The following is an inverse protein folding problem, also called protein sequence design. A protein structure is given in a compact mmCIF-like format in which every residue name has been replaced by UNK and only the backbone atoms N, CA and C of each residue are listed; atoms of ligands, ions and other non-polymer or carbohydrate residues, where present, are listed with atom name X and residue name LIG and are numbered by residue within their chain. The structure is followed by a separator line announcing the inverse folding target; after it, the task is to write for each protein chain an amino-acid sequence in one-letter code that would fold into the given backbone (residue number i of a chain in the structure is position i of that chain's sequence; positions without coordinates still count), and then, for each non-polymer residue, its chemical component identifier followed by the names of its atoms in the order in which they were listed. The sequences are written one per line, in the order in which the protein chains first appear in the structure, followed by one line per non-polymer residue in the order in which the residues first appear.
data_IF_003210505634
#
_entry.id   IF_003210505634
#
_cell.length_a   1.000
_cell.length_b   1.000
_cell.length_c   1.000
_cell.angle_alpha   90.00
_cell.angle_beta   90.00
_cell.angle_gamma   90.00
#
_symmetry.space_group_name_H-M   'P 1'
#
loop_
_entity.id
_entity.type
_entity.pdbx_description
1 polymer ?
#
# COMPACT_ATOMS: atom_id res chain seq x y z
N UNK A 1 16.47 4.14 -28.37
CA UNK A 1 16.73 4.41 -29.97
C UNK A 1 15.56 3.05 -30.60
N UNK A 2 14.94 2.13 -29.87
CA UNK A 2 13.87 1.16 -30.20
C UNK A 2 12.73 1.73 -31.15
N UNK A 3 12.34 2.70 -30.60
CA UNK A 3 10.95 2.83 -31.64
C UNK A 3 11.23 4.63 -32.29
N UNK A 4 12.48 5.23 -32.61
CA UNK A 4 12.51 6.07 -33.01
C UNK A 4 11.70 7.55 -32.03
N UNK A 5 11.27 7.24 -31.15
CA UNK A 5 10.42 8.62 -30.23
C UNK A 5 11.26 9.41 -29.55
N UNK A 6 11.85 10.33 -30.15
CA UNK A 6 12.35 11.47 -28.68
C UNK A 6 11.54 11.84 -27.59
N UNK A 7 11.94 11.59 -26.10
CA UNK A 7 10.90 12.01 -25.26
C UNK A 7 11.73 12.65 -24.18
N UNK A 8 10.95 14.11 -24.12
CA UNK A 8 11.55 15.52 -23.25
C UNK A 8 10.72 14.59 -22.00
N UNK A 9 11.13 15.10 -20.82
CA UNK A 9 11.09 14.59 -19.28
C UNK A 9 10.50 15.83 -18.70
N UNK A 10 9.79 15.95 -18.03
CA UNK A 10 9.30 16.86 -17.02
C UNK A 10 9.56 16.33 -15.77
N UNK A 11 9.79 16.69 -14.96
CA UNK A 11 10.54 15.85 -14.00
C UNK A 11 10.17 16.66 -12.20
N UNK A 12 9.22 16.14 -11.48
CA UNK A 12 9.16 16.68 -10.25
C UNK A 12 9.84 15.65 -8.97
N UNK A 13 10.37 16.70 -7.90
CA UNK A 13 10.51 15.55 -6.99
C UNK A 13 9.01 15.33 -6.43
N UNK A 14 9.40 14.18 -5.69
CA UNK A 14 8.31 13.22 -5.08
C UNK A 14 7.21 13.92 -4.02
N UNK A 15 7.76 14.52 -2.97
CA UNK A 15 7.36 15.65 -2.16
C UNK A 15 6.19 16.41 -2.95
N UNK A 16 6.29 17.16 -3.79
CA UNK A 16 5.67 18.23 -4.95
C UNK A 16 4.94 17.78 -5.95
N UNK A 17 5.26 16.71 -6.21
CA UNK A 17 4.63 15.88 -7.48
C UNK A 17 3.40 16.04 -8.07
N UNK A 18 2.35 15.90 -6.90
CA UNK A 18 0.89 16.04 -7.03
C UNK A 18 0.52 17.39 -7.46
N UNK A 19 1.01 18.11 -6.03
CA UNK A 19 0.43 19.21 -6.06
C UNK A 19 0.95 20.13 -7.82
N UNK A 20 2.35 19.66 -8.25
CA UNK A 20 2.70 20.16 -9.54
C UNK A 20 1.38 19.79 -10.59
N UNK A 21 1.99 18.46 -10.97
CA UNK A 21 0.81 17.78 -12.01
C UNK A 21 -0.88 18.35 -11.86
N UNK A 22 -1.54 19.34 -10.57
CA UNK A 22 -2.36 19.13 -10.33
C UNK A 22 -2.78 20.84 -10.80
N UNK A 23 -1.43 21.95 -11.04
CA UNK A 23 -1.15 23.20 -11.76
C UNK A 23 -1.04 22.73 -12.69
N UNK A 24 -0.55 21.79 -13.43
CA UNK A 24 -0.34 21.76 -14.78
C UNK A 24 -1.32 21.05 -15.54
N UNK A 25 -2.17 20.07 -14.68
CA UNK A 25 -3.72 19.66 -15.23
C UNK A 25 -4.87 21.30 -15.68
N UNK A 26 -4.71 21.89 -14.56
CA UNK A 26 -5.43 22.90 -14.53
C UNK A 26 -4.97 23.91 -15.23
N UNK A 27 -4.31 24.49 -15.79
CA UNK A 27 -2.92 25.42 -16.63
C UNK A 27 -3.46 25.09 -18.47
N UNK A 28 -4.00 23.77 -18.39
CA UNK A 28 -3.90 23.08 -19.94
C UNK A 28 -1.99 22.74 -19.87
N UNK A 29 -0.95 22.88 -19.48
CA UNK A 29 0.35 23.27 -19.64
C UNK A 29 0.82 21.96 -18.98
N UNK A 30 0.28 20.42 -19.26
CA UNK A 30 0.34 19.03 -19.20
C UNK A 30 1.22 18.05 -20.29
N UNK A 31 1.88 17.51 -19.88
CA UNK A 31 2.92 16.58 -20.65
C UNK A 31 1.41 15.72 -21.65
N UNK A 32 1.99 15.08 -22.65
CA UNK A 32 1.22 13.69 -23.30
C UNK A 32 1.07 12.71 -22.66
N UNK A 33 2.46 12.29 -21.92
CA UNK A 33 1.57 11.30 -21.43
C UNK A 33 2.19 11.33 -19.55
N UNK A 34 1.59 11.12 -18.37
CA UNK A 34 2.06 11.18 -17.15
C UNK A 34 2.14 9.47 -16.98
N UNK A 35 3.36 9.77 -15.96
CA UNK A 35 3.78 8.63 -15.03
C UNK A 35 4.10 8.64 -13.72
N UNK A 36 4.29 7.56 -13.15
CA UNK A 36 4.83 7.59 -12.07
C UNK A 36 3.43 7.60 -10.56
N UNK A 37 3.45 7.65 -9.44
CA UNK A 37 2.31 7.45 -8.32
C UNK A 37 1.57 8.58 -8.27
N UNK A 38 1.18 9.29 -9.04
CA UNK A 38 0.74 10.76 -8.75
C UNK A 38 -0.90 10.97 -9.40
N UNK A 39 -1.04 9.85 -9.80
CA UNK A 39 -2.66 9.79 -10.56
C UNK A 39 -3.38 8.90 -9.04
N UNK A 40 -4.44 9.81 -8.72
CA UNK A 40 -5.63 9.24 -7.80
C UNK A 40 -6.92 8.44 -8.52
N UNK A 41 -7.51 7.74 -8.11
CA UNK A 41 -8.61 7.46 -8.61
C UNK A 41 -9.81 8.97 -8.95
N UNK A 42 -9.64 9.63 -7.80
CA UNK A 42 -10.29 11.27 -8.18
C UNK A 42 -10.01 12.26 -9.50
N UNK A 43 -8.43 12.10 -9.54
CA UNK A 43 -7.72 12.69 -11.01
C UNK A 43 -8.13 11.92 -12.12
N UNK A 44 -8.55 10.62 -12.07
CA UNK A 44 -8.90 9.69 -13.49
C UNK A 44 -10.60 9.99 -13.79
N UNK A 45 -10.88 10.23 -11.88
CA UNK A 45 -12.81 10.94 -12.56
C UNK A 45 -12.85 12.62 -13.16
N UNK A 46 -12.01 12.97 -12.34
CA UNK A 46 -12.01 14.55 -12.47
C UNK A 46 -11.77 14.82 -14.55
N UNK A 47 -10.29 14.87 -14.46
CA UNK A 47 -10.15 14.70 -15.95
C UNK A 47 -9.97 13.86 -16.89
N UNK A 48 -10.43 12.18 -16.79
CA UNK A 48 -10.91 11.58 -17.32
C UNK A 48 -12.62 11.38 -18.22
N UNK A 49 -12.90 11.25 -16.72
CA UNK A 49 -14.38 11.07 -16.96
C UNK A 49 -15.28 12.49 -17.35
N UNK A 50 -15.00 13.28 -16.53
CA UNK A 50 -16.07 14.73 -16.59
C UNK A 50 -15.05 15.85 -17.01
N UNK A 51 -14.24 15.81 -17.40
CA UNK A 51 -13.63 16.77 -18.24
C UNK A 51 -13.05 16.17 -19.93
N UNK A 52 -12.44 15.22 -19.89
CA UNK A 52 -12.31 14.43 -21.23
C UNK A 52 -10.24 14.98 -21.21
N UNK A 53 -9.83 15.41 -20.71
CA UNK A 53 -8.15 15.80 -20.48
C UNK A 53 -7.69 14.21 -20.72
N UNK A 54 -7.96 13.38 -19.78
CA UNK A 54 -7.29 11.83 -20.04
C UNK A 54 -8.61 11.09 -21.19
N UNK A 55 -7.75 11.07 -22.31
CA UNK A 55 -8.50 10.05 -23.38
C UNK A 55 -8.78 8.80 -23.46
N UNK A 56 -9.77 7.89 -23.30
CA UNK A 56 -9.86 6.23 -23.49
C UNK A 56 -8.91 5.60 -24.25
N UNK A 57 -8.35 4.93 -23.65
CA UNK A 57 -7.07 3.94 -24.17
C UNK A 57 -7.50 2.35 -24.95
N UNK A 58 -8.71 1.94 -24.28
CA UNK A 58 -8.60 0.77 -25.11
C UNK A 58 -9.16 -0.09 -26.34
N UNK A 59 -9.17 1.54 -26.96
CA UNK A 59 -9.25 0.90 -28.57
C UNK A 59 -7.79 0.96 -28.89
N UNK A 60 -6.68 1.90 -28.46
CA UNK A 60 -5.52 1.80 -28.56
C UNK A 60 -4.83 0.66 -28.33
N UNK A 61 -5.05 0.08 -27.36
CA UNK A 61 -4.36 -0.92 -26.64
C UNK A 61 -4.70 -2.39 -27.36
N UNK A 62 -5.86 -2.42 -27.68
CA UNK A 62 -6.61 -3.48 -29.01
C UNK A 62 -5.62 -3.35 -30.35
N UNK A 63 -5.29 -2.15 -30.76
CA UNK A 63 -4.78 -1.97 -31.94
C UNK A 63 -2.97 -1.73 -31.82
N UNK A 64 -2.70 -1.66 -31.17
CA UNK A 64 -1.00 -1.46 -31.22
C UNK A 64 0.01 -1.98 -30.22
N UNK A 65 -0.97 -2.46 -28.80
CA UNK A 65 -0.52 -2.84 -27.75
C UNK A 65 -0.67 -4.57 -27.22
N UNK A 66 -0.59 -5.46 -27.43
CA UNK A 66 -1.36 -6.73 -27.78
C UNK A 66 -0.55 -7.07 -26.52
N UNK A 67 0.54 -6.77 -25.94
CA UNK A 67 0.71 -7.22 -24.75
C UNK A 67 -0.26 -6.41 -23.58
N UNK A 68 -0.50 -5.27 -23.57
CA UNK A 68 -1.28 -4.48 -22.77
C UNK A 68 -2.83 -4.99 -23.04
N UNK A 69 -3.46 -5.63 -24.21
CA UNK A 69 -4.50 -6.11 -23.73
C UNK A 69 -4.94 -7.44 -23.30
N UNK A 70 -3.29 -8.34 -23.90
CA UNK A 70 -3.42 -9.61 -23.11
C UNK A 70 -3.14 -9.37 -21.27
N UNK A 71 -2.73 -8.60 -20.74
CA UNK A 71 -2.82 -7.92 -19.06
C UNK A 71 -4.38 -7.58 -18.94
N UNK A 72 -4.85 -6.96 -19.90
CA UNK A 72 -6.79 -6.28 -19.35
C UNK A 72 -7.37 -7.81 -19.51
N UNK A 73 -6.97 -8.71 -19.83
CA UNK A 73 -7.82 -9.80 -20.31
C UNK A 73 -7.44 -10.64 -19.10
N UNK A 74 -6.31 -10.65 -18.18
CA UNK A 74 -5.95 -11.21 -16.76
C UNK A 74 -7.70 -10.90 -15.49
N UNK A 75 -7.96 -12.05 -14.83
CA UNK A 75 -8.66 -11.95 -14.06
C UNK A 75 -8.89 -11.04 -13.39
N UNK A 76 -10.01 -9.93 -13.46
CA UNK A 76 -10.24 -8.78 -12.37
C UNK A 76 -9.37 -7.68 -12.37
N UNK A 77 -8.56 -7.72 -13.51
CA UNK A 77 -7.98 -6.69 -14.25
C UNK A 77 -8.60 -5.74 -14.63
N UNK A 78 -9.54 -6.16 -16.16
CA UNK A 78 -10.12 -4.77 -16.52
C UNK A 78 -11.06 -4.70 -16.13
N UNK A 79 -11.84 -5.22 -14.79
CA UNK A 79 -12.96 -4.55 -13.90
C UNK A 79 -12.22 -3.34 -13.04
N UNK A 80 -11.15 -3.49 -12.69
CA UNK A 80 -10.56 -2.94 -11.69
C UNK A 80 -10.11 -1.48 -12.35
N UNK A 81 -9.91 -1.61 -14.01
CA UNK A 81 -8.93 -0.38 -14.60
C UNK A 81 -10.25 0.09 -15.46
N UNK A 82 -11.13 -0.23 -15.51
CA UNK A 82 -12.34 0.64 -16.04
C UNK A 82 -12.95 1.58 -15.00
N UNK A 83 -13.27 2.62 -15.46
CA UNK A 83 -13.86 3.86 -14.95
C UNK A 83 -15.31 3.89 -14.90
N UNK A 84 -16.17 4.41 -14.14
CA UNK A 84 -17.84 4.21 -13.92
C UNK A 84 -18.23 4.64 -15.68
N UNK A 85 -17.93 5.11 -16.41
CA UNK A 85 -18.24 5.63 -17.65
C UNK A 85 -18.17 4.48 -19.14
N UNK A 86 -17.38 3.14 -18.17
CA UNK A 86 -17.00 2.34 -18.68
C UNK A 86 -15.81 2.23 -19.92
N UNK A 87 -14.68 3.44 -19.40
CA UNK A 87 -13.79 3.75 -20.72
C UNK A 87 -12.34 2.99 -19.55
N UNK A 88 -11.30 3.32 -20.23
CA UNK A 88 -9.87 2.94 -19.44
C UNK A 88 -8.92 4.20 -19.26
N UNK A 89 -8.74 5.14 -18.52
CA UNK A 89 -7.44 5.74 -18.83
C UNK A 89 -6.36 5.65 -18.51
N UNK A 90 -6.02 4.84 -17.79
CA UNK A 90 -4.10 4.14 -17.41
C UNK A 90 -3.55 3.01 -18.09
N UNK A 91 -2.67 2.77 -17.87
CA UNK A 91 -1.64 1.40 -18.38
C UNK A 91 -1.79 0.65 -17.34
N UNK A 92 -1.96 -0.41 -17.05
CA UNK A 92 -2.29 -1.22 -16.30
C UNK A 92 -1.11 -1.13 -15.60
N UNK A 93 -0.51 -1.28 -14.36
CA UNK A 93 0.46 -1.80 -13.35
C UNK A 93 0.10 -3.27 -12.71
N UNK A 94 0.10 -4.46 -13.31
CA UNK A 94 0.14 -5.64 -12.48
C UNK A 94 1.44 -6.34 -11.90
N UNK A 95 1.86 -6.38 -10.56
CA UNK A 95 2.52 -7.15 -10.38
C UNK A 95 2.12 -9.00 -9.48
N UNK A 96 3.18 -10.05 -10.39
CA UNK A 96 2.41 -11.26 -9.83
C UNK A 96 3.20 -11.35 -8.42
N UNK A 97 4.11 -10.39 -7.66
CA UNK A 97 4.30 -10.83 -7.02
C UNK A 97 4.24 -10.07 -5.22
N UNK A 98 3.28 -8.92 -5.51
CA UNK A 98 2.27 -8.42 -4.52
C UNK A 98 1.16 -9.51 -3.84
N UNK A 99 1.32 -10.51 -3.48
CA UNK A 99 0.56 -11.38 -2.67
C UNK A 99 1.03 -11.69 -1.28
N UNK A 100 1.91 -10.77 -0.66
CA UNK A 100 2.20 -10.21 0.29
C UNK A 100 1.90 -8.85 0.81
N UNK A 101 1.04 -8.53 1.18
CA UNK A 101 0.17 -7.64 1.97
C UNK A 101 1.41 -6.42 3.16
N UNK A 102 0.75 -5.64 3.51
CA UNK A 102 2.04 -5.31 4.72
C UNK A 102 2.19 -5.87 5.75
N UNK A 103 3.38 -6.89 6.43
CA UNK A 103 3.47 -7.52 7.03
C UNK A 103 4.71 -6.95 8.18
N UNK A 104 4.65 -7.21 9.66
CA UNK A 104 5.80 -6.77 10.46
C UNK A 104 6.85 -7.84 9.65
N UNK A 105 8.24 -6.87 10.11
CA UNK A 105 9.33 -8.00 9.91
C UNK A 105 10.32 -8.03 11.18
N UNK A 106 10.81 -9.35 11.53
CA UNK A 106 11.52 -9.46 12.93
C UNK A 106 12.89 -9.53 12.54
N UNK A 107 13.59 -9.17 13.05
CA UNK A 107 15.49 -9.08 13.37
C UNK A 107 15.53 -10.26 13.63
N UNK A 108 15.79 -11.44 12.78
CA UNK A 108 16.22 -12.61 13.32
C UNK A 108 17.47 -12.98 14.62
N UNK A 109 18.46 -12.01 14.08
CA UNK A 109 19.40 -11.93 14.77
C UNK A 109 19.24 -11.37 16.32
N UNK A 110 18.06 -10.42 16.38
CA UNK A 110 17.93 -10.47 17.86
C UNK A 110 17.61 -11.64 18.22
N UNK A 111 16.50 -12.22 17.78
CA UNK A 111 15.53 -13.60 18.32
C UNK A 111 16.84 -14.32 18.77
N UNK A 112 17.71 -14.67 18.11
CA UNK A 112 19.38 -15.42 18.22
C UNK A 112 19.38 -14.66 19.39
N UNK A 113 20.12 -13.75 19.34
CA UNK A 113 20.24 -13.18 20.69
C UNK A 113 19.74 -13.49 22.41
N UNK A 114 18.23 -12.89 22.06
CA UNK A 114 17.85 -12.97 23.44
C UNK A 114 16.71 -14.42 23.43
N UNK A 115 17.20 -15.50 22.73
CA UNK A 115 16.91 -17.02 22.85
C UNK A 115 15.63 -17.22 22.61
N UNK A 116 14.77 -16.53 21.52
CA UNK A 116 13.23 -16.75 21.59
C UNK A 116 13.41 -17.35 20.01
N UNK A 117 12.54 -17.76 19.85
CA UNK A 117 11.62 -18.49 18.44
C UNK A 117 11.04 -17.07 17.43
N UNK A 118 10.88 -17.65 16.45
CA UNK A 118 10.00 -16.59 15.64
C UNK A 118 8.70 -16.83 16.15
N UNK A 119 7.60 -15.70 16.32
CA UNK A 119 6.38 -15.99 17.48
C UNK A 119 5.47 -15.86 15.84
N UNK A 120 4.27 -17.34 16.87
CA UNK A 120 3.31 -17.52 15.65
C UNK A 120 1.91 -17.06 16.13
N UNK A 121 2.00 -16.68 17.45
CA UNK A 121 0.95 -16.19 17.87
C UNK A 121 1.30 -14.62 18.60
N UNK A 122 0.26 -13.48 18.14
CA UNK A 122 -0.17 -12.23 19.11
C UNK A 122 0.71 -12.28 20.68
N UNK A 123 0.34 -13.37 21.75
CA UNK A 123 1.25 -12.63 22.64
C UNK A 123 2.78 -13.73 22.61
N UNK A 124 2.76 -14.66 21.50
CA UNK A 124 4.15 -14.75 21.66
C UNK A 124 5.09 -13.44 20.94
N UNK A 125 4.25 -13.42 20.32
CA UNK A 125 4.60 -11.47 19.75
C UNK A 125 5.00 -10.68 20.35
N UNK A 126 4.03 -10.25 21.74
CA UNK A 126 4.24 -9.67 23.10
C UNK A 126 5.33 -9.73 23.51
N UNK A 127 5.47 -11.18 23.55
CA UNK A 127 6.73 -11.70 24.50
C UNK A 127 8.22 -11.50 23.94
N UNK A 128 8.28 -11.31 22.74
CA UNK A 128 9.62 -11.11 21.77
C UNK A 128 9.55 -10.03 21.74
N UNK A 129 8.90 -8.80 21.76
CA UNK A 129 8.99 -7.33 22.15
C UNK A 129 8.93 -6.71 23.52
N UNK A 130 8.73 -7.59 24.62
CA UNK A 130 9.27 -7.44 25.80
C UNK A 130 11.03 -7.70 26.54
N UNK A 131 11.27 -9.17 25.61
CA UNK A 131 12.54 -9.75 25.59
C UNK A 131 13.61 -8.65 24.96
N UNK A 132 13.16 -7.81 23.98
CA UNK A 132 13.80 -7.16 22.75
C UNK A 132 14.01 -5.93 23.78
N UNK A 133 12.95 -5.55 24.36
CA UNK A 133 13.17 -4.36 25.36
C UNK A 133 14.25 -4.29 26.46
N UNK A 134 14.14 -5.62 26.87
CA UNK A 134 14.78 -5.49 28.66
C UNK A 134 15.81 -6.12 28.24
N UNK A 135 16.74 -6.64 26.62
CA UNK A 135 17.70 -7.53 27.04
C UNK A 135 18.57 -7.21 25.92
N UNK A 136 19.80 -6.56 25.84
CA UNK A 136 20.46 -6.04 24.82
C UNK A 136 20.45 -7.03 23.61
N UNK A 137 19.39 -6.79 22.70
CA UNK A 137 18.70 -7.55 21.69
C UNK A 137 20.06 -7.11 20.24
N UNK A 138 20.35 -6.10 20.21
CA UNK A 138 21.45 -5.72 19.41
C UNK A 138 22.99 -6.15 19.47
N UNK A 139 23.10 -6.46 20.74
CA UNK A 139 24.48 -7.15 20.82
C UNK A 139 25.29 -6.23 21.06
N UNK A 140 25.20 -5.00 21.88
CA UNK A 140 25.86 -3.99 21.64
C UNK A 140 26.79 -3.61 23.07
N UNK A 141 26.17 -4.08 23.96
CA UNK A 141 26.54 -4.01 25.42
C UNK A 141 25.65 -3.09 26.68
N UNK A 142 24.75 -2.91 25.95
CA UNK A 142 23.55 -1.61 26.34
C UNK A 142 22.65 -1.99 25.89
N UNK A 143 21.60 -2.61 26.85
CA UNK A 143 19.79 -3.25 26.59
C UNK A 143 19.14 -2.19 27.00
N UNK A 144 19.43 -0.42 27.05
CA UNK A 144 18.55 0.57 27.38
C UNK A 144 18.20 1.09 26.22
N UNK A 145 18.77 0.70 24.10
CA UNK A 145 18.84 1.09 23.34
C UNK A 145 17.89 0.43 22.37
N UNK A 146 17.28 -0.29 22.73
CA UNK A 146 16.14 -0.96 21.45
C UNK A 146 14.68 -0.70 22.11
N UNK A 147 14.62 -0.22 20.21
CA UNK A 147 13.32 -0.27 20.04
C UNK A 147 12.60 -1.19 19.30
N UNK A 148 11.82 -2.24 20.44
CA UNK A 148 11.45 -3.68 19.78
C UNK A 148 10.50 -3.37 18.59
N UNK A 149 9.85 -2.02 18.58
CA UNK A 149 9.00 -1.85 17.40
C UNK A 149 8.73 -0.84 16.60
N UNK A 150 9.06 -0.56 15.87
CA UNK A 150 8.78 0.70 14.70
C UNK A 150 7.67 0.54 13.33
N UNK A 151 6.83 1.12 13.31
CA UNK A 151 6.30 1.70 12.09
C UNK A 151 6.31 3.05 11.32
N UNK A 152 5.61 3.42 10.32
CA UNK A 152 5.41 4.63 9.75
C UNK A 152 4.19 4.86 10.15
N UNK A 153 4.07 5.91 10.77
CA UNK A 153 2.70 6.32 11.42
C UNK A 153 1.71 7.00 10.14
N UNK A 154 2.42 7.11 9.42
CA UNK A 154 1.30 7.76 7.74
C UNK A 154 0.76 6.77 6.95
N UNK A 155 1.22 5.70 6.94
CA UNK A 155 0.65 4.74 5.89
C UNK A 155 -0.04 3.59 6.83
N UNK A 156 -0.63 3.54 7.79
CA UNK A 156 -1.69 3.31 8.59
C UNK A 156 -1.24 1.01 8.27
N UNK A 157 -0.27 0.86 8.47
CA UNK A 157 0.75 0.09 8.37
C UNK A 157 0.04 -1.33 9.07
N UNK A 158 -0.14 -0.45 10.57
CA UNK A 158 -0.68 -1.03 11.81
C UNK A 158 -1.95 -1.67 11.13
N UNK A 159 -2.64 -0.94 11.09
CA UNK A 159 -4.41 -1.37 10.47
C UNK A 159 -4.25 -3.03 10.06
N UNK A 160 -2.71 -3.21 9.00
CA UNK A 160 -2.91 -4.83 8.22
C UNK A 160 -3.24 -5.58 9.73
N UNK A 161 -2.12 -5.14 10.84
CA UNK A 161 -2.49 -6.30 12.18
C UNK A 161 -3.43 -6.54 12.71
N UNK A 162 -4.61 -5.95 12.57
CA UNK A 162 -5.84 -6.38 12.57
C UNK A 162 -6.47 -7.75 11.72
N UNK A 163 -5.54 -7.89 10.64
CA UNK A 163 -6.08 -9.12 9.98
C UNK A 163 -5.20 -10.31 10.89
N UNK A 164 -4.38 -10.38 12.26
CA UNK A 164 -4.36 -11.51 13.08
C UNK A 164 -5.18 -11.55 14.28
N UNK A 165 -5.85 -11.08 14.28
CA UNK A 165 -7.54 -11.23 15.21
C UNK A 165 -8.52 -11.55 14.10
N UNK A 166 -8.32 -11.64 12.72
CA UNK A 166 -9.31 -12.53 11.70
C UNK A 166 -10.07 -11.39 11.37
N UNK A 167 -9.46 -10.10 10.97
CA UNK A 167 -10.26 -8.99 10.66
C UNK A 167 -9.53 -8.17 9.66
N UNK A 168 -8.98 -9.02 8.07
CA UNK A 168 -8.11 -8.44 7.12
C UNK A 168 -8.78 -7.42 6.79
N UNK A 169 -8.81 -6.14 6.86
CA UNK A 169 -8.93 -4.56 6.03
C UNK A 169 -8.12 -4.10 5.07
N UNK A 170 -8.66 -3.45 4.50
CA UNK A 170 -7.59 -2.18 3.43
C UNK A 170 -7.11 -1.38 4.60
N UNK A 171 -6.48 0.05 3.64
CA UNK A 171 -6.35 1.03 4.37
C UNK A 171 -7.61 1.68 4.37
N UNK A 172 -8.85 1.62 4.70
CA UNK A 172 -9.58 2.11 4.21
C UNK A 172 -10.86 1.80 5.40
N UNK A 173 -10.84 0.49 6.46
CA UNK A 173 -10.93 -0.18 7.00
C UNK A 173 -12.22 -1.15 6.26
N UNK A 174 -12.30 -1.33 5.22
CA UNK A 174 -12.87 -2.06 4.43
C UNK A 174 -12.85 -3.71 4.70
N UNK A 175 -13.28 -4.65 4.58
CA UNK A 175 -13.23 -6.17 4.95
C UNK A 175 -14.34 -6.66 4.61
N UNK A 176 -13.85 -7.99 4.03
CA UNK A 176 -15.30 -8.96 3.53
C UNK A 176 -15.51 -10.20 4.60
N UNK A 177 -16.25 -10.01 5.01
CA UNK A 177 -16.70 -10.98 5.87
C UNK A 177 -17.88 -11.82 5.55
N UNK A 178 -17.94 -13.42 5.39
CA UNK A 178 -18.84 -13.77 4.91
C UNK A 178 -19.78 -13.22 4.16
N UNK A 179 -19.05 -13.34 2.61
CA UNK A 179 -19.12 -12.67 1.28
C UNK A 179 -19.76 -10.86 1.35
N UNK A 180 -20.13 -10.56 2.31
CA UNK A 180 -20.32 -9.19 2.31
C UNK A 180 -19.28 -8.04 2.58
N UNK A 181 -19.05 -6.98 2.29
CA UNK A 181 -18.43 -5.73 2.35
C UNK A 181 -18.90 -5.19 3.63
N UNK A 182 -17.77 -5.30 4.75
CA UNK A 182 -18.48 -4.50 6.09
C UNK A 182 -17.02 -3.41 6.55
N UNK A 183 -17.57 -2.49 7.15
CA UNK A 183 -16.70 -1.51 7.47
C UNK A 183 -15.79 -1.92 8.79
N UNK A 184 -15.08 -2.50 8.87
CA UNK A 184 -14.02 -3.13 9.86
C UNK A 184 -13.95 -2.42 11.19
N UNK A 185 -13.79 -1.02 10.95
CA UNK A 185 -13.55 -0.14 12.33
C UNK A 185 -14.75 0.37 13.52
N UNK A 186 -15.73 -0.57 13.41
CA UNK A 186 -16.75 -0.77 14.55
C UNK A 186 -16.76 -1.78 14.81
N UNK A 187 -16.22 -3.04 14.72
CA UNK A 187 -16.63 -4.16 15.19
C UNK A 187 -16.11 -4.25 16.57
N UNK A 188 -16.54 -5.60 17.03
CA UNK A 188 -16.11 -5.77 18.19
C UNK A 188 -14.41 -6.33 17.92
N UNK A 189 -13.98 -7.33 17.19
CA UNK A 189 -12.31 -7.76 16.49
C UNK A 189 -11.75 -6.70 16.38
N UNK A 190 -12.15 -5.32 15.80
CA UNK A 190 -11.13 -4.20 15.60
C UNK A 190 -10.91 -3.51 17.27
N UNK A 191 -12.16 -3.62 18.09
CA UNK A 191 -11.69 -3.21 19.35
C UNK A 191 -10.20 -4.16 20.09
N UNK A 192 -10.80 -5.59 19.76
CA UNK A 192 -9.65 -6.36 20.58
C UNK A 192 -8.16 -5.84 20.03
N UNK A 193 -8.34 -5.73 18.62
CA UNK A 193 -7.09 -5.19 18.21
C UNK A 193 -6.50 -4.40 19.13
N UNK A 194 -7.36 -3.10 18.92
CA UNK A 194 -6.64 -1.95 19.62
C UNK A 194 -6.43 -1.96 20.91
N UNK A 195 -6.96 -2.54 21.48
CA UNK A 195 -7.32 -2.70 23.35
C UNK A 195 -6.07 -3.62 23.31
N UNK A 196 -5.21 -4.52 22.52
CA UNK A 196 -3.96 -5.35 22.56
C UNK A 196 -2.70 -4.57 22.20
N UNK A 197 -3.34 -3.63 20.80
CA UNK A 197 -1.77 -2.36 20.46
C UNK A 197 -1.64 -1.57 21.63
N UNK A 198 -3.04 -0.93 21.96
CA UNK A 198 -2.69 0.02 23.22
C UNK A 198 -2.12 -0.22 24.28
N UNK A 199 -2.25 -1.89 24.64
CA UNK A 199 -1.44 -2.47 26.09
C UNK A 199 0.02 -2.52 25.08
N UNK A 200 0.38 -2.93 24.18
CA UNK A 200 2.15 -2.43 23.18
C UNK A 200 2.25 -1.23 23.53
N UNK A 201 1.62 -0.53 23.40
CA UNK A 201 1.96 1.10 23.67
C UNK A 201 2.16 1.96 24.65
N UNK A 202 1.80 0.98 25.56
CA UNK A 202 1.12 1.69 26.90
C UNK A 202 3.05 0.99 27.82
N UNK A 203 3.20 -0.37 27.19
CA UNK A 203 4.17 -0.79 28.11
C UNK A 203 6.04 -0.38 26.93
N UNK A 204 5.57 0.89 26.53
CA UNK A 204 6.58 1.13 25.43
C UNK A 204 7.34 0.31 24.85
N UNK A 205 6.27 -0.53 23.94
CA UNK A 205 7.26 -1.73 23.24
C UNK A 205 6.99 -1.31 21.98
N UNK A 206 6.37 0.14 21.18
CA UNK A 206 5.96 0.29 20.24
C UNK A 206 6.39 1.86 20.61
#
# INVERSE_FOLDING_TARGET
KQTNVDVDLKIYPYETATERLNLDLNSGDYADVIGGWTLSDNAILTYGVNQGVFIPLEDYFEKYCPNISAILDLPGVREKMTAPDGHIYTIPYVCADSTVGYSPYINTKWLENVGMSMPTTTDEFEAVLKAFKEQDANGNGDASDEIPFSTDPNNKHIEAMAGYFGLPMNKLGIAIQNEKVVYGGVSDTYREFLSWFHKLYAEGLV
#
